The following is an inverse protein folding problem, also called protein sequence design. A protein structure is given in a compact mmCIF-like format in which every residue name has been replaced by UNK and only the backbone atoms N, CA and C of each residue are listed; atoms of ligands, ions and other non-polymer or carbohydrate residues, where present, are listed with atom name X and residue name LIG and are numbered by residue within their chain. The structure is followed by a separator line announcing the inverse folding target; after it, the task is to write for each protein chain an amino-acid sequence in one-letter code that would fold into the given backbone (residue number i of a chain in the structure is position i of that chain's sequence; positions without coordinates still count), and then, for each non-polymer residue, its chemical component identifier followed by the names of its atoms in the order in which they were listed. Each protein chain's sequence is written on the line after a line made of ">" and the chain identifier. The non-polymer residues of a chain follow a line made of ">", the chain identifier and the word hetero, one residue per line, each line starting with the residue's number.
data_IF_162672541126
#
_entry.id   IF_162672541126
#
_cell.length_a   1.000
_cell.length_b   1.000
_cell.length_c   1.000
_cell.angle_alpha   90.00
_cell.angle_beta   90.00
_cell.angle_gamma   90.00
#
_symmetry.space_group_name_H-M   'P 1'
#
loop_
_entity.id
_entity.type
_entity.pdbx_description
1 polymer ?
#
# COMPACT_ATOMS: atom_id res chain seq x y z
N UNK A 1 36.49 -51.86 -32.80
CA UNK A 1 35.32 -51.00 -32.69
C UNK A 1 34.92 -50.50 -31.10
N UNK A 2 34.69 -48.93 -30.85
CA UNK A 2 35.02 -48.26 -30.29
C UNK A 2 33.67 -48.18 -29.89
N UNK A 3 33.03 -47.99 -28.35
CA UNK A 3 31.60 -47.60 -28.13
C UNK A 3 31.40 -46.09 -28.71
N UNK A 4 30.55 -45.91 -29.29
CA UNK A 4 30.34 -44.03 -29.30
C UNK A 4 29.24 -43.81 -28.25
N UNK A 5 29.67 -42.67 -28.04
CA UNK A 5 29.59 -42.56 -27.00
C UNK A 5 27.57 -41.30 -26.90
N UNK A 6 26.59 -41.78 -25.99
CA UNK A 6 25.30 -42.01 -25.90
C UNK A 6 25.42 -40.00 -25.28
N UNK A 7 24.65 -39.34 -25.83
CA UNK A 7 24.29 -38.00 -26.29
C UNK A 7 23.44 -37.99 -24.82
N UNK A 8 24.26 -38.26 -23.59
CA UNK A 8 23.24 -37.63 -22.32
C UNK A 8 22.20 -36.07 -22.51
N UNK A 9 21.19 -36.21 -23.25
CA UNK A 9 20.29 -34.68 -23.06
C UNK A 9 20.19 -34.52 -22.13
N UNK A 10 20.53 -33.37 -21.48
CA UNK A 10 19.79 -32.64 -19.93
C UNK A 10 18.48 -32.72 -20.32
N UNK A 11 17.69 -32.55 -19.18
CA UNK A 11 16.27 -32.19 -18.87
C UNK A 11 16.37 -30.73 -19.22
N UNK A 12 15.50 -30.23 -20.24
CA UNK A 12 14.91 -29.77 -20.47
C UNK A 12 13.90 -28.47 -19.91
N UNK A 13 14.89 -27.63 -19.11
CA UNK A 13 14.58 -26.66 -18.08
C UNK A 13 12.99 -26.62 -18.11
N UNK A 14 12.15 -26.70 -17.79
CA UNK A 14 11.14 -26.01 -18.07
C UNK A 14 10.36 -24.73 -17.96
N UNK A 15 9.84 -24.33 -19.09
CA UNK A 15 10.35 -22.98 -19.46
C UNK A 15 8.69 -22.27 -18.51
N UNK A 16 9.35 -21.21 -18.10
CA UNK A 16 8.03 -20.21 -17.32
C UNK A 16 6.99 -19.53 -18.35
N UNK A 17 6.11 -20.05 -18.38
CA UNK A 17 5.18 -19.43 -19.03
C UNK A 17 5.22 -17.65 -19.52
N UNK A 18 5.02 -17.24 -20.70
CA UNK A 18 5.28 -15.96 -20.91
C UNK A 18 4.31 -14.97 -20.12
N UNK A 19 4.46 -14.49 -19.61
CA UNK A 19 3.48 -12.96 -18.76
C UNK A 19 3.99 -11.97 -18.95
N UNK A 20 3.44 -11.05 -19.29
CA UNK A 20 3.48 -9.80 -19.37
C UNK A 20 3.75 -8.75 -17.78
N UNK A 21 3.71 -9.64 -16.55
CA UNK A 21 3.58 -9.18 -15.42
C UNK A 21 5.34 -9.40 -15.43
N UNK A 22 5.70 -10.64 -16.16
CA UNK A 22 7.10 -10.94 -15.00
C UNK A 22 8.46 -9.83 -14.91
N UNK A 23 8.41 -8.78 -15.69
CA UNK A 23 9.50 -7.81 -16.07
C UNK A 23 9.13 -6.59 -14.61
N UNK A 24 7.92 -6.31 -14.66
CA UNK A 24 7.25 -5.61 -13.32
C UNK A 24 7.70 -6.23 -12.15
N UNK A 25 7.45 -7.74 -11.80
CA UNK A 25 7.33 -8.44 -10.58
C UNK A 25 9.18 -8.56 -10.33
N UNK A 26 9.73 -8.81 -11.24
CA UNK A 26 11.54 -8.48 -11.05
C UNK A 26 12.31 -7.04 -10.93
N UNK A 27 11.59 -6.12 -11.73
CA UNK A 27 11.79 -5.11 -11.38
C UNK A 27 11.66 -4.94 -9.57
N UNK A 28 10.29 -5.27 -9.05
CA UNK A 28 10.10 -5.18 -7.83
C UNK A 28 10.85 -5.52 -6.46
N UNK A 29 11.14 -7.20 -7.25
CA UNK A 29 11.80 -8.19 -6.68
C UNK A 29 13.50 -7.73 -6.08
N UNK A 30 14.24 -7.21 -7.61
CA UNK A 30 15.31 -7.34 -7.92
C UNK A 30 15.91 -5.68 -8.04
N UNK A 31 15.33 -4.63 -8.20
CA UNK A 31 15.65 -3.44 -8.50
C UNK A 31 16.44 -2.53 -7.47
N UNK A 32 17.67 -2.01 -7.51
CA UNK A 32 18.02 -1.13 -6.64
C UNK A 32 17.35 0.15 -6.85
N UNK A 33 16.62 0.59 -7.90
CA UNK A 33 16.03 1.60 -7.92
C UNK A 33 14.33 1.41 -7.42
N UNK A 34 13.78 0.14 -7.29
CA UNK A 34 12.82 0.52 -6.60
C UNK A 34 12.73 0.25 -5.31
N UNK A 35 13.84 0.14 -4.53
CA UNK A 35 14.56 0.29 -3.20
C UNK A 35 14.83 1.61 -2.99
N UNK A 36 15.59 2.09 -3.79
CA UNK A 36 15.75 4.00 -3.78
C UNK A 36 14.81 4.51 -3.57
N UNK A 37 13.52 4.40 -4.93
CA UNK A 37 12.72 4.87 -4.52
C UNK A 37 11.39 5.12 -3.41
N UNK A 38 11.53 3.93 -2.83
CA UNK A 38 10.63 3.43 -1.76
C UNK A 38 11.20 4.26 -0.79
N UNK A 39 12.51 3.96 -0.16
CA UNK A 39 13.51 4.36 0.89
C UNK A 39 13.41 6.04 0.28
N UNK A 40 13.55 6.76 -0.48
CA UNK A 40 13.69 8.24 -0.91
C UNK A 40 12.11 8.69 -0.21
N UNK A 41 11.07 8.03 -0.56
CA UNK A 41 9.89 8.39 0.13
C UNK A 41 9.62 8.44 1.14
N UNK A 42 9.63 7.47 2.23
CA UNK A 42 9.81 7.25 3.44
C UNK A 42 10.36 8.10 3.84
N UNK A 43 11.69 8.75 3.44
CA UNK A 43 12.50 9.50 4.50
C UNK A 43 12.25 10.96 4.21
N UNK A 44 11.91 11.61 3.23
CA UNK A 44 11.42 12.65 2.80
C UNK A 44 10.13 13.25 3.77
N UNK A 45 9.19 11.96 3.75
CA UNK A 45 7.87 11.79 4.44
C UNK A 45 8.22 12.24 5.74
N UNK A 46 9.42 11.34 6.72
CA UNK A 46 9.42 11.67 7.67
C UNK A 46 10.35 12.87 8.38
N UNK A 47 10.65 13.66 7.47
CA UNK A 47 11.35 15.45 7.52
C UNK A 47 10.01 15.85 7.25
N UNK A 48 8.58 15.78 6.80
CA UNK A 48 7.35 16.87 6.59
C UNK A 48 6.58 16.06 8.35
N UNK A 49 7.43 15.43 9.41
CA UNK A 49 6.17 14.93 10.39
C UNK A 49 6.20 16.28 11.23
N UNK A 50 8.01 16.89 11.40
CA UNK A 50 7.30 17.90 12.61
C UNK A 50 6.92 19.34 11.75
N UNK A 51 6.65 19.53 10.62
CA UNK A 51 6.46 20.85 9.84
C UNK A 51 4.94 20.44 9.93
N UNK A 52 4.31 19.24 9.71
CA UNK A 52 2.75 18.90 9.87
C UNK A 52 2.09 18.71 10.97
N UNK A 53 2.90 18.56 12.04
CA UNK A 53 2.57 18.65 13.60
C UNK A 53 2.23 20.26 14.16
N UNK A 54 3.89 20.74 14.19
CA UNK A 54 3.49 22.02 14.58
C UNK A 54 2.07 23.23 13.77
N UNK A 55 1.66 22.71 12.22
CA UNK A 55 0.97 23.47 11.17
C UNK A 55 -0.61 23.36 12.12
N UNK A 56 -1.36 23.72 12.48
CA UNK A 56 -2.54 23.61 13.93
C UNK A 56 -3.88 23.02 12.54
N UNK A 57 -3.60 23.73 11.39
CA UNK A 57 -4.44 23.46 10.31
C UNK A 57 -4.14 22.46 9.28
N UNK A 58 -3.21 21.76 9.51
CA UNK A 58 -2.37 21.19 8.46
C UNK A 58 -3.13 19.62 8.42
N UNK A 59 -3.50 19.62 6.98
CA UNK A 59 -4.88 17.90 6.83
C UNK A 59 -3.93 17.22 5.56
N UNK A 60 -4.05 16.40 5.49
CA UNK A 60 -3.58 15.64 4.26
C UNK A 60 -5.50 15.01 3.79
N UNK A 61 -6.41 15.29 4.15
CA UNK A 61 -7.74 14.86 3.73
C UNK A 61 -8.28 16.48 3.03
N UNK A 62 -8.80 15.81 1.52
CA UNK A 62 -9.33 16.68 0.96
C UNK A 62 -10.53 17.45 1.61
N UNK A 63 -10.86 18.44 1.65
CA UNK A 63 -11.95 19.44 2.18
C UNK A 63 -13.15 18.25 2.06
N UNK A 64 -13.62 18.06 1.19
CA UNK A 64 -14.69 17.06 0.77
C UNK A 64 -14.96 15.57 1.43
N UNK A 65 -13.46 15.27 1.81
CA UNK A 65 -13.76 14.02 2.69
C UNK A 65 -13.48 14.15 3.86
N UNK A 66 -13.71 15.41 4.27
CA UNK A 66 -13.43 16.04 5.75
C UNK A 66 -14.66 16.47 6.17
N UNK A 67 -15.28 15.50 7.39
CA UNK A 67 -16.68 15.54 8.29
C UNK A 67 -16.72 16.62 9.52
N UNK A 68 -15.26 17.17 9.65
CA UNK A 68 -14.89 17.54 11.14
C UNK A 68 -13.99 18.66 10.60
N UNK A 69 -13.74 19.33 11.90
CA UNK A 69 -12.86 20.48 11.74
C UNK A 69 -11.24 19.75 12.07
N UNK A 70 -11.10 19.05 12.33
CA UNK A 70 -9.86 17.77 12.54
C UNK A 70 -9.09 18.50 13.77
N UNK A 71 -9.67 19.72 14.08
CA UNK A 71 -9.06 20.41 15.47
C UNK A 71 -9.06 19.36 16.56
N UNK A 72 -8.02 19.55 17.30
CA UNK A 72 -7.73 19.04 18.85
C UNK A 72 -7.69 17.66 18.98
N UNK A 73 -7.99 16.72 17.23
CA UNK A 73 -7.77 15.45 17.47
C UNK A 73 -6.40 14.85 17.01
N UNK A 74 -6.21 13.72 17.71
CA UNK A 74 -4.71 12.83 17.87
C UNK A 74 -4.32 12.83 16.16
N UNK A 75 -3.03 13.25 16.19
CA UNK A 75 -2.45 13.07 14.77
C UNK A 75 -2.24 11.53 14.20
N UNK A 76 -2.39 11.53 13.07
CA UNK A 76 -2.41 10.16 12.37
C UNK A 76 -2.14 9.98 11.03
N UNK A 77 -1.36 9.10 10.85
CA UNK A 77 -0.58 8.74 9.27
C UNK A 77 -1.88 7.78 8.64
N UNK A 78 -2.08 8.13 7.15
CA UNK A 78 -2.98 6.80 6.85
C UNK A 78 -2.41 6.36 5.56
N UNK A 79 -2.24 5.08 5.69
CA UNK A 79 -1.36 4.13 4.85
C UNK A 79 -2.09 3.26 3.71
N UNK A 80 -1.89 2.69 2.82
CA UNK A 80 -2.34 1.56 2.05
C UNK A 80 -1.66 0.31 2.32
N UNK A 81 -1.91 -0.63 2.27
CA UNK A 81 -1.15 -1.61 2.62
C UNK A 81 -0.33 -2.57 1.36
N UNK A 82 -1.14 -2.75 1.02
CA UNK A 82 -0.45 -3.62 -0.15
C UNK A 82 0.36 -2.91 -1.43
N UNK A 83 1.86 -3.20 -1.37
CA UNK A 83 2.69 -2.44 -2.33
C UNK A 83 2.97 -0.97 -2.18
N UNK A 84 2.09 -0.65 -0.70
CA UNK A 84 2.89 0.50 0.09
C UNK A 84 3.29 0.27 1.37
N UNK A 85 3.03 -0.49 2.33
CA UNK A 85 3.35 -0.99 3.77
C UNK A 85 4.18 -2.51 3.39
N UNK A 86 3.49 -3.37 2.87
CA UNK A 86 4.00 -4.94 2.49
C UNK A 86 4.19 -5.21 1.44
N UNK A 87 5.22 -5.74 0.94
CA UNK A 87 5.57 -6.05 -0.18
C UNK A 87 4.68 -7.84 -0.94
N UNK A 88 3.73 -7.41 -1.21
CA UNK A 88 3.08 -8.64 -2.20
C UNK A 88 3.70 -9.63 -3.45
N UNK A 89 4.86 -9.46 -3.57
CA UNK A 89 5.58 -9.78 -5.40
C UNK A 89 5.74 -11.18 -4.91
N UNK A 90 5.81 -11.80 -3.58
CA UNK A 90 5.98 -13.32 -3.87
C UNK A 90 4.66 -14.25 -4.29
N UNK A 91 3.54 -13.39 -4.43
CA UNK A 91 2.40 -13.50 -4.64
C UNK A 91 2.09 -13.52 -6.02
N UNK A 92 2.30 -12.01 -6.71
CA UNK A 92 2.80 -11.80 -8.36
C UNK A 92 3.78 -13.32 -9.11
N UNK A 93 4.87 -13.39 -8.20
CA UNK A 93 5.61 -14.00 -9.20
C UNK A 93 5.37 -15.46 -8.80
N UNK A 94 4.02 -16.21 -8.11
CA UNK A 94 3.40 -17.31 -7.74
C UNK A 94 2.41 -17.62 -9.23
N UNK A 95 1.72 -16.19 -9.23
CA UNK A 95 0.82 -16.24 -10.56
C UNK A 95 1.55 -16.41 -12.00
N UNK A 96 2.51 -15.96 -12.01
CA UNK A 96 3.45 -15.76 -13.01
C UNK A 96 4.37 -16.97 -13.46
N UNK A 97 4.60 -17.66 -12.50
CA UNK A 97 5.27 -19.07 -12.10
C UNK A 97 4.36 -20.39 -12.79
N UNK A 98 3.17 -20.20 -12.14
CA UNK A 98 1.76 -21.00 -12.38
C UNK A 98 0.88 -20.89 -13.67
N UNK A 99 1.27 -19.74 -13.99
CA UNK A 99 0.22 -19.04 -15.43
C UNK A 99 -1.11 -18.89 -15.02
N UNK A 100 -1.13 -18.41 -13.90
CA UNK A 100 -2.77 -18.08 -13.28
C UNK A 100 -2.82 -16.24 -12.91
N UNK A 101 -4.19 -16.18 -13.19
CA UNK A 101 -4.78 -14.79 -12.84
C UNK A 101 -5.27 -14.05 -11.07
N UNK A 102 -4.71 -13.76 -11.11
CA UNK A 102 -5.53 -12.89 -9.88
C UNK A 102 -7.27 -13.68 -9.11
N UNK A 103 -7.04 -14.21 -8.41
CA UNK A 103 -7.99 -14.56 -7.43
C UNK A 103 -8.76 -14.69 -6.04
N UNK A 104 -9.56 -14.36 -5.45
CA UNK A 104 -10.00 -14.03 -3.98
C UNK A 104 -9.47 -15.11 -3.25
N UNK A 105 -9.78 -16.43 -4.15
CA UNK A 105 -9.15 -17.77 -2.62
C UNK A 105 -7.33 -17.79 -2.84
N UNK A 106 -7.09 -17.70 -3.95
CA UNK A 106 -5.48 -17.35 -4.07
C UNK A 106 -4.52 -16.24 -3.00
N UNK A 107 -5.57 -14.94 -3.32
CA UNK A 107 -5.15 -14.15 -2.29
C UNK A 107 -5.35 -14.50 -0.89
N UNK A 108 -6.70 -14.74 -0.53
CA UNK A 108 -6.52 -15.40 0.96
C UNK A 108 -5.65 -16.09 1.18
N UNK A 109 -5.37 -17.38 1.05
CA UNK A 109 -4.51 -18.04 0.98
C UNK A 109 -3.26 -17.31 1.32
N UNK A 110 -2.60 -16.30 0.02
CA UNK A 110 -1.54 -16.07 0.27
C UNK A 110 -1.66 -14.93 2.04
N UNK A 111 -2.37 -14.02 1.96
CA UNK A 111 -2.76 -13.11 3.35
C UNK A 111 -2.23 -14.01 4.49
N UNK A 112 -3.23 -15.68 4.94
CA UNK A 112 -3.32 -16.00 5.80
C UNK A 112 -1.58 -16.63 6.14
N UNK A 113 -0.86 -16.84 4.93
CA UNK A 113 0.49 -17.12 5.43
C UNK A 113 1.06 -16.31 5.71
N UNK A 114 0.85 -14.92 6.16
CA UNK A 114 1.57 -13.58 7.26
C UNK A 114 2.84 -13.77 6.83
N UNK A 115 3.41 -13.47 5.63
CA UNK A 115 4.77 -13.58 5.14
C UNK A 115 5.34 -12.38 4.62
N UNK A 116 4.27 -11.48 4.01
CA UNK A 116 4.57 -10.04 3.44
C UNK A 116 5.91 -9.84 4.04
N UNK A 117 6.69 -9.11 3.61
CA UNK A 117 7.67 -8.30 3.88
C UNK A 117 7.67 -6.53 3.97
N UNK A 118 8.13 -6.13 4.86
CA UNK A 118 7.70 -4.31 4.54
C UNK A 118 8.86 -3.86 3.31
N UNK A 119 7.71 -3.49 2.82
CA UNK A 119 8.40 -2.07 2.10
C UNK A 119 9.36 -1.21 1.95
N UNK A 120 10.13 -1.28 1.35
CA UNK A 120 11.73 -0.47 1.82
C UNK A 120 11.65 0.98 2.21
N UNK A 121 12.51 0.91 3.75
CA UNK A 121 12.07 2.57 4.26
C UNK A 121 10.71 2.85 5.16
N UNK A 122 9.50 1.65 5.18
CA UNK A 122 8.27 1.73 6.04
C UNK A 122 8.54 1.60 7.19
N UNK A 123 9.51 1.14 7.63
CA UNK A 123 10.10 0.66 9.11
C UNK A 123 10.71 1.71 9.99
N UNK A 124 11.51 2.93 9.28
CA UNK A 124 12.11 3.58 9.94
C UNK A 124 11.06 4.93 9.92
N UNK A 125 10.24 5.02 8.97
CA UNK A 125 9.44 6.11 8.79
C UNK A 125 8.03 5.82 10.20
N UNK A 126 7.66 4.61 10.20
CA UNK A 126 6.65 4.03 11.15
C UNK A 126 7.61 4.42 12.26
N UNK A 127 8.56 3.99 13.11
CA UNK A 127 9.21 4.56 14.37
C UNK A 127 9.49 6.01 14.40
N UNK A 128 10.01 6.37 13.16
CA UNK A 128 9.66 8.15 13.60
C UNK A 128 8.22 8.66 13.69
N UNK A 129 7.21 8.43 13.26
CA UNK A 129 5.80 8.57 13.19
C UNK A 129 5.23 7.82 14.77
N UNK A 130 5.78 6.80 15.09
CA UNK A 130 5.38 6.30 16.54
C UNK A 130 6.39 7.34 17.86
N UNK A 131 7.40 7.28 17.29
CA UNK A 131 8.19 8.60 18.49
C UNK A 131 7.90 10.04 18.45
N UNK A 132 7.02 10.01 18.06
CA UNK A 132 6.34 11.73 17.89
C UNK A 132 4.94 11.57 18.07
N UNK A 133 4.22 10.24 18.74
CA UNK A 133 2.80 9.73 19.06
C UNK A 133 1.91 10.08 17.82
N UNK A 134 2.43 9.69 16.77
CA UNK A 134 1.25 9.77 15.49
C UNK A 134 1.13 8.80 15.32
N UNK A 135 -0.32 8.20 15.67
CA UNK A 135 -1.12 6.67 14.89
C UNK A 135 -0.47 6.54 13.72
N UNK A 136 -0.56 5.28 13.52
CA UNK A 136 -0.88 4.68 11.95
C UNK A 136 -1.67 4.01 11.62
N UNK A 137 -2.61 4.46 10.55
CA UNK A 137 -4.24 3.58 10.67
C UNK A 137 -4.00 3.17 8.95
N UNK A 138 -4.27 2.00 8.98
CA UNK A 138 -4.31 1.54 7.67
C UNK A 138 -5.34 0.85 7.12
N UNK A 139 -5.73 1.77 5.57
CA UNK A 139 -6.79 1.51 4.78
C UNK A 139 -6.24 0.52 3.47
N UNK A 140 -6.94 -0.22 3.80
CA UNK A 140 -6.52 -1.50 2.77
C UNK A 140 -7.85 -2.12 2.16
N UNK A 141 -8.02 -2.76 0.45
CA UNK A 141 -8.75 -2.92 -0.17
C UNK A 141 -8.58 -5.13 0.45
N UNK A 142 -7.89 -5.05 1.46
CA UNK A 142 -7.87 -6.39 1.79
C UNK A 142 -9.50 -6.43 2.56
N UNK A 143 -10.10 -7.63 2.53
CA UNK A 143 -11.61 -7.58 3.13
C UNK A 143 -11.33 -7.52 4.70
N UNK A 144 -12.41 -8.06 5.17
CA UNK A 144 -12.06 -7.37 6.66
C UNK A 144 -12.42 -8.68 7.42
N UNK A 145 -12.89 -10.28 6.46
CA UNK A 145 -12.40 -10.84 6.80
C UNK A 145 -11.16 -11.15 7.17
N UNK A 146 -10.17 -10.83 6.47
CA UNK A 146 -8.45 -10.75 6.30
C UNK A 146 -7.99 -9.95 7.46
N UNK A 147 -8.90 -9.58 8.73
CA UNK A 147 -8.40 -8.14 9.59
C UNK A 147 -7.03 -8.89 10.15
N UNK A 148 -7.35 -10.25 11.06
CA UNK A 148 -6.66 -10.60 11.66
C UNK A 148 -5.04 -11.11 11.57
N UNK A 149 -5.51 -11.95 10.14
CA UNK A 149 -4.05 -12.23 9.65
C UNK A 149 -3.16 -11.41 8.92
N UNK A 150 -3.84 -10.02 8.43
CA UNK A 150 -2.97 -8.95 8.15
C UNK A 150 -2.32 -8.23 9.25
N UNK A 151 -3.10 -7.76 10.64
CA UNK A 151 -2.50 -7.47 11.55
C UNK A 151 -1.59 -8.39 12.25
N UNK A 152 -1.70 -9.81 12.29
CA UNK A 152 -0.74 -10.27 12.77
C UNK A 152 0.83 -10.26 11.98
N UNK A 153 0.63 -10.63 10.40
CA UNK A 153 2.14 -9.61 9.70
C UNK A 153 2.58 -8.29 10.02
N UNK A 154 1.70 -7.56 9.80
CA UNK A 154 2.04 -6.01 10.51
C UNK A 154 2.93 -6.05 11.91
N UNK A 155 2.19 -6.95 12.71
CA UNK A 155 3.50 -6.68 13.97
C UNK A 155 4.13 -7.60 14.03
N UNK A 156 4.35 -8.68 13.44
CA UNK A 156 5.59 -9.73 13.06
C UNK A 156 6.21 -9.07 12.64
N UNK A 157 6.44 -8.10 11.73
CA UNK A 157 7.47 -7.82 10.49
C UNK A 157 8.15 -6.14 11.34
N UNK A 158 7.59 -5.61 12.63
CA UNK A 158 7.30 -4.42 13.21
C UNK A 158 6.98 -3.48 13.17
N UNK A 159 5.61 -3.75 12.20
CA UNK A 159 4.89 -2.33 12.10
C UNK A 159 4.17 -1.75 13.33
N UNK A 160 3.66 -0.66 13.42
CA UNK A 160 3.05 -0.51 14.91
C UNK A 160 1.11 -0.79 14.38
N UNK A 161 0.53 -1.03 15.50
CA UNK A 161 -0.52 -1.39 15.35
C UNK A 161 -0.99 -1.44 16.73
N UNK A 162 -1.54 -0.44 17.39
CA UNK A 162 -1.87 0.73 18.10
C UNK A 162 -3.06 -0.40 18.98
N UNK A 163 -4.00 -1.09 18.19
CA UNK A 163 -5.11 -1.53 18.30
C UNK A 163 -5.81 -2.01 16.91
N UNK A 164 -7.23 -2.92 17.16
CA UNK A 164 -7.72 -3.15 15.57
C UNK A 164 -8.58 -2.51 15.16
N UNK A 165 -8.53 -1.46 15.64
CA UNK A 165 -9.61 -0.27 15.06
C UNK A 165 -9.34 0.49 14.24
N UNK A 166 -7.32 0.50 13.92
CA UNK A 166 -6.51 1.35 12.93
C UNK A 166 -6.34 0.25 11.62
N UNK A 167 -7.12 -0.44 11.50
CA UNK A 167 -7.53 -1.33 10.33
C UNK A 167 -8.60 -1.06 9.88
N UNK A 168 -8.60 -0.46 8.67
CA UNK A 168 -9.55 -0.20 7.92
C UNK A 168 -10.10 -1.22 6.71
N UNK A 169 -10.48 -2.02 6.23
CA UNK A 169 -10.25 -2.91 5.66
C UNK A 169 -11.86 -3.05 4.16
N UNK A 170 -11.68 -3.54 3.68
CA UNK A 170 -13.10 -3.48 2.33
C UNK A 170 -13.83 -4.11 3.04
N UNK A 171 -15.17 -3.88 3.25
CA UNK A 171 -16.34 -4.07 3.59
C UNK A 171 -16.49 -3.05 5.46
N UNK A 172 -15.88 -2.66 5.39
CA UNK A 172 -15.80 -1.67 6.80
C UNK A 172 -17.04 -0.74 6.36
N UNK A 173 -17.98 -0.99 7.50
CA UNK A 173 -19.17 0.12 7.55
C UNK A 173 -18.68 1.36 7.68
N UNK A 174 -19.43 2.07 7.02
CA UNK A 174 -18.85 3.89 7.86
C UNK A 174 -20.41 4.43 8.18
N UNK A 175 -20.99 4.74 9.26
CA UNK A 175 -22.20 5.33 9.01
C UNK A 175 -22.07 6.76 8.42
N UNK A 176 -23.40 7.06 8.09
CA UNK A 176 -23.48 8.46 6.69
C UNK A 176 -22.57 8.43 5.38
N UNK A 177 -21.92 7.37 5.39
CA UNK A 177 -21.38 7.29 3.78
C UNK A 177 -21.10 5.78 3.30
N UNK A 178 -22.09 6.18 1.86
CA UNK A 178 -22.53 4.92 1.35
C UNK A 178 -20.97 4.46 0.28
N UNK A 179 -20.31 3.14 0.71
CA UNK A 179 -19.83 2.49 -0.10
C UNK A 179 -19.71 2.15 -1.76
N UNK A 180 -18.71 2.64 -2.54
CA UNK A 180 -19.24 1.97 -3.92
C UNK A 180 -18.15 1.56 -4.13
N UNK A 181 -17.73 -0.03 -4.35
CA UNK A 181 -16.99 -0.97 -4.96
C UNK A 181 -16.09 -0.63 -3.62
N UNK A 182 -14.35 -0.82 -4.16
CA UNK A 182 -13.48 -0.71 -3.54
C UNK A 182 -12.88 0.86 -3.23
N UNK A 183 -13.56 1.68 -3.41
CA UNK A 183 -13.38 2.85 -3.29
C UNK A 183 -12.84 3.23 -1.47
N UNK A 184 -11.97 3.96 -1.57
CA UNK A 184 -11.30 4.40 0.01
C UNK A 184 -12.13 5.40 0.48
N UNK A 185 -12.96 6.38 0.20
CA UNK A 185 -13.21 7.80 0.48
C UNK A 185 -14.04 7.67 2.17
N UNK A 186 -15.30 6.53 1.66
CA UNK A 186 -15.42 6.69 3.19
C UNK A 186 -14.75 5.82 4.66
N UNK A 187 -13.98 4.78 3.82
CA UNK A 187 -12.70 4.87 5.36
C UNK A 187 -12.05 6.11 5.24
N UNK A 188 -11.76 6.55 4.62
CA UNK A 188 -10.17 7.68 4.70
C UNK A 188 -11.42 8.75 5.61
N UNK A 189 -12.86 9.67 5.17
CA UNK A 189 -14.09 10.02 6.14
C UNK A 189 -14.26 9.18 7.64
N UNK A 190 -14.13 8.09 7.82
CA UNK A 190 -13.68 7.46 8.90
C UNK A 190 -12.84 8.09 9.55
N UNK A 191 -11.52 7.44 9.10
CA UNK A 191 -10.08 8.14 9.54
C UNK A 191 -9.81 9.37 10.19
N UNK A 192 -10.54 10.26 9.25
CA UNK A 192 -10.55 11.72 9.12
C UNK A 192 -11.97 12.18 10.55
N UNK A 193 -12.86 11.42 11.22
CA UNK A 193 -13.50 11.59 12.31
C UNK A 193 -13.07 11.79 13.32
N UNK A 194 -12.06 10.53 13.58
CA UNK A 194 -11.05 9.91 14.77
C UNK A 194 -9.96 10.83 14.91
N UNK A 195 -8.82 11.18 13.54
CA UNK A 195 -7.64 11.63 13.93
C UNK A 195 -7.71 13.09 13.03
N UNK A 196 -6.28 13.93 12.91
CA UNK A 196 -6.06 14.67 12.13
C UNK A 196 -4.98 14.12 11.20
N UNK A 197 -5.35 14.08 9.66
CA UNK A 197 -4.52 13.07 9.55
C UNK A 197 -3.41 13.69 8.38
N UNK A 198 -2.22 13.44 9.52
CA UNK A 198 -1.02 14.63 8.53
C UNK A 198 -0.47 14.31 7.02
N UNK A 199 -0.70 12.83 6.48
CA UNK A 199 -0.29 12.49 5.49
C UNK A 199 -1.00 11.17 5.19
N UNK A 200 -0.65 10.60 4.17
CA UNK A 200 -1.30 9.58 3.06
C UNK A 200 -0.17 9.10 2.46
N UNK A 201 -0.51 7.49 2.18
CA UNK A 201 0.54 6.92 1.63
C UNK A 201 -0.02 5.72 0.59
N UNK A 202 0.34 6.28 -0.31
CA UNK A 202 -0.21 4.63 -1.71
C UNK A 202 0.03 4.41 -2.73
N UNK A 203 -0.10 3.26 -3.47
CA UNK A 203 0.63 3.02 -4.66
C UNK A 203 -0.16 3.65 -6.03
N UNK A 204 -1.91 3.67 -5.55
CA UNK A 204 -2.52 4.06 -6.64
C UNK A 204 -3.47 5.64 -6.34
N UNK A 205 -3.91 6.08 -7.17
CA UNK A 205 -4.29 7.23 -6.85
C UNK A 205 -5.07 7.24 -6.59
N UNK A 206 -6.13 6.44 -5.85
CA UNK A 206 -7.38 6.17 -5.46
C UNK A 206 -7.22 5.66 -3.56
N UNK A 207 -5.87 5.77 -3.33
CA UNK A 207 -5.65 5.17 -2.30
C UNK A 207 -5.67 7.00 -1.59
N UNK A 208 -5.39 8.36 -2.50
CA UNK A 208 -5.37 9.48 -2.03
C UNK A 208 -7.07 10.66 -2.51
N UNK A 209 -7.78 9.99 -2.68
CA UNK A 209 -8.51 10.90 -3.28
C UNK A 209 -9.70 9.95 -4.02
N UNK A 210 -10.82 9.98 -4.15
CA UNK A 210 -12.00 9.69 -4.71
C UNK A 210 -11.46 9.85 -5.99
N UNK A 211 -11.78 8.81 -7.35
CA UNK A 211 -11.64 9.07 -8.26
C UNK A 211 -13.00 9.00 -9.13
N UNK A 212 -12.97 10.23 -9.99
CA UNK A 212 -15.16 10.05 -10.37
C UNK A 212 -15.17 9.44 -11.55
N UNK A 213 -14.39 9.27 -12.07
CA UNK A 213 -13.92 8.56 -13.25
C UNK A 213 -12.81 7.75 -13.89
N UNK A 214 -12.40 6.58 -14.15
CA UNK A 214 -11.24 5.39 -14.06
C UNK A 214 -11.28 5.70 -15.73
N UNK A 215 -10.67 7.36 -15.90
CA UNK A 215 -10.20 7.00 -17.40
C UNK A 215 -8.30 7.92 -17.29
N UNK A 216 -8.01 7.79 -18.24
CA UNK A 216 -6.51 8.39 -18.35
C UNK A 216 -6.35 9.91 -17.81
N UNK A 217 -7.28 10.29 -18.62
CA UNK A 217 -7.77 11.72 -18.74
C UNK A 217 -8.07 12.64 -17.50
N UNK A 218 -8.82 11.82 -16.69
CA UNK A 218 -9.59 11.89 -15.24
C UNK A 218 -8.27 11.85 -14.39
N UNK A 219 -7.72 11.09 -14.61
CA UNK A 219 -6.57 10.09 -13.24
C UNK A 219 -5.59 11.65 -13.65
N UNK A 220 -5.50 12.16 -14.76
CA UNK A 220 -4.20 13.12 -14.98
C UNK A 220 -5.15 14.41 -14.51
N UNK A 221 -5.93 14.63 -14.45
CA UNK A 221 -6.38 15.95 -13.88
C UNK A 221 -6.78 15.84 -12.77
N UNK A 222 -6.48 15.02 -11.87
CA UNK A 222 -6.23 14.66 -10.46
C UNK A 222 -5.16 15.13 -10.43
N UNK A 223 -4.39 14.39 -10.89
CA UNK A 223 -2.55 14.91 -10.34
C UNK A 223 -2.22 15.91 -10.90
N UNK A 224 -2.72 17.30 -11.86
CA UNK A 224 -2.60 18.09 -12.29
C UNK A 224 -3.88 19.28 -10.93
N UNK A 225 -4.60 19.01 -10.69
CA UNK A 225 -5.69 19.60 -9.16
C UNK A 225 -4.57 19.13 -7.84
N UNK A 226 -4.04 17.97 -7.64
CA UNK A 226 -3.02 18.18 -6.37
C UNK A 226 -1.49 17.93 -6.73
N UNK A 227 -0.73 18.93 -7.54
CA UNK A 227 0.00 18.65 -7.49
C UNK A 227 1.01 18.75 -6.60
N UNK A 228 0.85 20.00 -5.86
CA UNK A 228 1.41 20.70 -4.97
C UNK A 228 0.94 19.37 -3.72
N UNK A 229 0.16 18.61 -3.70
CA UNK A 229 0.34 18.03 -2.43
C UNK A 229 0.94 16.24 -2.03
N UNK A 230 1.57 16.13 -3.77
CA UNK A 230 2.14 15.27 -3.64
C UNK A 230 3.86 15.62 -3.29
N UNK A 231 4.69 14.73 -2.20
CA UNK A 231 5.37 15.26 -1.54
C UNK A 231 5.60 15.94 -0.70
N UNK A 232 4.32 16.38 0.13
CA UNK A 232 3.94 17.10 1.16
C UNK A 232 3.58 16.71 1.95
N UNK A 233 1.75 16.15 1.76
CA UNK A 233 0.67 15.52 2.05
C UNK A 233 0.40 14.07 1.58
N UNK A 234 1.18 13.87 0.45
CA UNK A 234 0.65 12.81 -0.14
C UNK A 234 2.00 11.99 -0.70
N UNK A 235 2.24 10.95 -0.40
CA UNK A 235 3.37 9.93 -0.65
C UNK A 235 3.25 9.11 -1.67
N UNK A 236 3.74 8.93 -3.03
CA UNK A 236 2.86 7.84 -3.74
C UNK A 236 4.09 6.95 -3.99
N UNK A 237 3.74 5.56 -3.49
CA UNK A 237 4.75 4.26 -4.12
C UNK A 237 4.73 3.59 -4.78
N UNK A 238 5.88 3.12 -5.11
CA UNK A 238 6.12 2.54 -6.79
C UNK A 238 5.50 1.14 -7.06
N UNK A 239 4.42 0.79 -8.05
CA UNK A 239 3.56 -0.18 -8.17
C UNK A 239 3.87 -0.87 -9.65
N UNK A 240 4.65 -1.35 -10.46
CA UNK A 240 4.36 -1.67 -11.66
C UNK A 240 3.64 -2.96 -11.87
N UNK A 241 3.00 -3.32 -11.17
CA UNK A 241 2.12 -5.04 -11.05
C UNK A 241 0.81 -4.70 -11.39
N UNK A 242 0.12 -4.18 -10.74
CA UNK A 242 -1.04 -3.68 -11.22
C UNK A 242 -1.82 -2.60 -11.37
#
# INVERSE_FOLDING_TARGET
>A
DAPTPVATTAPAAASVPADDNLNAVLWVQRSAEYQAAAIQTYRAAAEYLDKALAEPHWDALVPSERDNHGHGLKPAVVLDIDETVLDNSPYQARLVRDGLEYSDPTWDAWVQERRATPVPGVLEFARAAQARGVTLVYISNRAVHLKQATLDNLRAQGLPVADDSVFLGLGTVVEGCDQHGSEKDCRRRLAGRNYRVLMQFGDQLGDFVHIPANTPQARQGLLEEYDDWFGERWWMLPNPTY
#
